data_IF_116891193010
#
_entry.id   IF_116891193010
#
_cell.length_a   1.000
_cell.length_b   1.000
_cell.length_c   1.000
_cell.angle_alpha   90.00
_cell.angle_beta   90.00
_cell.angle_gamma   90.00
#
_symmetry.space_group_name_H-M   'P 1'
#
loop_
_entity.id
_entity.type
_entity.pdbx_description
1 polymer ?
#
# COMPACT_ATOMS: atom_id res chain seq x y z
N UNK A 1 12.94 6.24 27.38
CA UNK A 1 12.73 5.83 26.11
C UNK A 1 11.80 4.26 25.69
N UNK A 2 11.30 3.18 26.81
CA UNK A 2 10.61 2.36 26.61
C UNK A 2 8.95 3.05 26.09
N UNK A 3 8.94 3.68 27.31
CA UNK A 3 7.52 4.68 27.14
C UNK A 3 7.23 5.30 25.65
N UNK A 4 7.83 5.77 25.21
CA UNK A 4 7.94 6.47 23.62
C UNK A 4 7.77 5.70 22.73
N UNK A 5 8.47 4.40 22.51
CA UNK A 5 8.39 3.44 21.56
C UNK A 5 7.61 2.76 21.48
N UNK A 6 6.97 2.45 22.58
CA UNK A 6 5.57 2.28 23.13
C UNK A 6 4.46 3.23 22.88
N UNK A 7 4.43 4.55 22.66
CA UNK A 7 3.15 4.91 22.23
C UNK A 7 3.27 5.70 20.92
N UNK A 8 4.53 5.88 19.77
CA UNK A 8 4.73 5.34 18.64
C UNK A 8 3.83 3.83 18.10
N UNK A 9 4.17 3.29 18.50
CA UNK A 9 3.50 1.83 18.22
C UNK A 9 2.19 1.88 18.10
N UNK A 10 1.62 2.47 19.42
CA UNK A 10 -0.16 2.73 19.37
C UNK A 10 -0.66 3.73 18.19
N UNK A 11 0.15 4.97 17.60
CA UNK A 11 0.20 5.82 17.16
C UNK A 11 0.37 5.17 15.00
N UNK A 12 1.46 4.14 15.06
CA UNK A 12 1.72 3.38 14.08
C UNK A 12 0.26 2.48 13.70
N UNK A 13 -0.04 1.92 14.75
CA UNK A 13 -1.41 0.81 14.96
C UNK A 13 -2.53 1.49 14.19
N UNK A 14 -3.11 3.21 15.21
CA UNK A 14 -4.23 3.78 14.43
C UNK A 14 -3.90 4.40 12.95
N UNK A 15 -3.08 5.15 12.94
CA UNK A 15 -2.56 5.60 11.69
C UNK A 15 -1.96 5.12 10.52
N UNK A 16 -1.72 3.60 10.76
CA UNK A 16 -1.61 3.52 9.09
C UNK A 16 -2.94 2.70 8.62
N UNK A 17 -2.52 3.04 7.48
CA UNK A 17 -3.78 3.22 6.40
C UNK A 17 -3.47 1.89 5.56
N UNK A 18 -2.59 1.05 5.00
CA UNK A 18 -2.43 0.48 3.94
C UNK A 18 -1.44 -1.27 4.80
N UNK A 19 -1.69 -1.29 5.98
CA UNK A 19 -1.01 -2.60 6.57
C UNK A 19 -2.31 -3.11 7.38
N UNK A 20 -2.34 -4.34 7.30
CA UNK A 20 -3.26 -4.89 7.99
C UNK A 20 -3.14 -4.77 10.04
N UNK A 21 -4.04 -4.36 10.54
CA UNK A 21 -4.15 -4.15 11.74
C UNK A 21 -3.62 -6.20 12.69
N UNK A 22 -3.84 -6.99 12.28
CA UNK A 22 -3.43 -7.80 13.26
C UNK A 22 -2.09 -8.52 12.78
N UNK A 23 -1.15 -8.11 11.25
CA UNK A 23 -0.10 -8.22 11.35
C UNK A 23 0.87 -6.98 12.02
N UNK A 24 0.01 -5.72 12.30
CA UNK A 24 0.69 -4.75 13.08
C UNK A 24 1.02 -4.96 14.29
N UNK A 25 -0.25 -5.94 15.35
CA UNK A 25 -0.28 -6.24 15.90
C UNK A 25 0.92 -7.11 16.75
N UNK A 26 0.40 -8.76 15.76
CA UNK A 26 1.48 -9.44 15.96
C UNK A 26 2.90 -9.08 15.74
N UNK A 27 3.53 -8.22 14.78
CA UNK A 27 4.74 -8.01 15.02
C UNK A 27 5.79 -6.91 16.36
N UNK A 28 4.36 -6.13 16.98
CA UNK A 28 4.58 -5.81 18.41
C UNK A 28 4.79 -6.55 19.03
N UNK A 29 4.71 -7.71 19.51
CA UNK A 29 5.02 -8.72 20.09
C UNK A 29 6.37 -9.74 19.68
N UNK A 30 6.67 -9.16 18.46
CA UNK A 30 7.57 -9.84 18.11
C UNK A 30 7.58 -11.67 16.93
N UNK A 31 6.34 -11.70 16.33
CA UNK A 31 5.63 -12.40 15.05
C UNK A 31 6.33 -11.76 14.02
N UNK A 32 6.60 -12.33 13.21
CA UNK A 32 7.29 -11.65 11.60
C UNK A 32 6.63 -12.59 10.35
N UNK A 33 5.98 -13.33 10.36
CA UNK A 33 5.79 -14.55 9.36
C UNK A 33 4.48 -14.51 9.54
N UNK A 34 3.38 -13.74 8.92
CA UNK A 34 2.17 -13.53 9.25
C UNK A 34 1.17 -13.16 8.17
N UNK A 35 0.13 -13.74 8.05
CA UNK A 35 -1.07 -13.37 6.77
C UNK A 35 -1.56 -12.07 6.89
N UNK A 36 -2.32 -11.71 5.98
CA UNK A 36 -3.54 -10.52 6.44
C UNK A 36 -4.71 -11.33 6.89
N UNK A 37 -5.07 -10.66 7.67
CA UNK A 37 -6.42 -11.09 8.81
C UNK A 37 -7.37 -11.74 7.96
N UNK A 38 -7.79 -10.97 7.08
CA UNK A 38 -9.01 -10.63 6.44
C UNK A 38 -10.10 -9.79 6.69
N UNK A 39 -10.14 -9.51 8.16
CA UNK A 39 -11.57 -8.58 8.54
C UNK A 39 -11.61 -7.83 9.70
N UNK A 40 -10.01 -7.05 9.08
CA UNK A 40 -9.75 -5.67 9.83
C UNK A 40 -10.10 -4.69 8.36
N UNK A 41 -10.42 -3.86 9.18
CA UNK A 41 -10.72 -2.24 8.18
C UNK A 41 -9.99 -2.21 7.21
N UNK A 42 -8.67 -2.70 6.92
CA UNK A 42 -7.76 -2.23 5.88
C UNK A 42 -7.77 -3.37 5.31
N UNK A 43 -8.04 -4.46 5.90
CA UNK A 43 -8.28 -5.68 5.03
C UNK A 43 -9.76 -5.70 4.27
N UNK A 44 -10.85 -5.69 4.68
CA UNK A 44 -12.09 -5.58 3.99
C UNK A 44 -12.41 -4.15 3.13
N UNK A 45 -11.25 -2.96 3.08
CA UNK A 45 -11.29 -2.02 2.22
C UNK A 45 -10.25 -2.59 0.68
N UNK A 46 -8.88 -3.44 1.27
CA UNK A 46 -8.58 -3.89 -0.01
C UNK A 46 -9.15 -5.02 -0.21
N UNK A 47 -10.11 -6.16 0.08
CA UNK A 47 -11.17 -6.98 -1.00
C UNK A 47 -11.79 -6.75 -1.78
N UNK A 48 -12.35 -5.19 -1.21
CA UNK A 48 -13.45 -4.29 -1.88
C UNK A 48 -12.74 -4.43 -3.56
N UNK A 49 -11.24 -4.59 -3.82
CA UNK A 49 -10.57 -3.92 -5.16
C UNK A 49 -10.97 -5.65 -6.18
N UNK A 50 -11.27 -6.58 -5.45
CA UNK A 50 -11.37 -8.10 -6.33
C UNK A 50 -10.02 -8.47 -6.75
N UNK A 51 -9.37 -8.35 -6.57
CA UNK A 51 -8.08 -8.50 -6.55
C UNK A 51 -7.45 -9.86 -5.82
N UNK A 52 -7.32 -10.81 -6.67
CA UNK A 52 -6.30 -11.49 -5.31
C UNK A 52 -5.20 -10.81 -4.72
N UNK A 53 -4.31 -11.19 -3.34
CA UNK A 53 -3.26 -10.95 -3.03
C UNK A 53 -2.00 -11.14 -3.88
N UNK A 54 -1.93 -11.91 -4.85
CA UNK A 54 -0.67 -11.96 -5.88
C UNK A 54 -0.81 -10.93 -6.62
N UNK A 55 -2.12 -10.83 -7.48
CA UNK A 55 -2.38 -10.14 -8.25
C UNK A 55 -2.18 -8.60 -7.53
N UNK A 56 -2.61 -7.75 -6.57
CA UNK A 56 -2.57 -6.60 -6.03
C UNK A 56 -0.83 -6.41 -5.64
N UNK A 57 0.00 -7.42 -5.01
CA UNK A 57 1.21 -7.35 -4.77
C UNK A 57 2.26 -7.24 -5.89
N UNK A 58 1.77 -7.98 -7.39
CA UNK A 58 2.05 -7.65 -8.43
C UNK A 58 2.44 -6.48 -9.27
N UNK A 59 1.58 -5.46 -9.04
CA UNK A 59 0.89 -4.61 -9.72
C UNK A 59 1.43 -3.50 -8.84
N UNK A 60 1.42 -3.26 -7.25
CA UNK A 60 1.74 -2.52 -5.66
C UNK A 60 3.63 -2.53 -6.33
N UNK A 61 4.23 -3.62 -6.59
CA UNK A 61 5.46 -3.86 -6.73
C UNK A 61 6.29 -3.09 -8.09
N UNK A 62 5.47 -3.43 -9.01
CA UNK A 62 5.41 -2.76 -9.92
C UNK A 62 5.73 -0.88 -9.84
N UNK A 63 4.50 -0.87 -9.58
CA UNK A 63 4.31 1.00 -9.18
C UNK A 63 5.64 1.31 -8.65
N UNK A 64 5.64 0.34 -7.59
CA UNK A 64 6.85 0.88 -6.60
C UNK A 64 8.05 1.02 -7.04
N UNK A 65 8.33 0.22 -8.15
CA UNK A 65 9.94 0.21 -8.72
C UNK A 65 9.92 1.71 -9.93
N UNK A 66 8.75 1.31 -10.08
CA UNK A 66 8.97 2.09 -11.64
C UNK A 66 8.54 3.84 -10.71
N UNK A 67 8.09 4.05 -9.68
CA UNK A 67 7.81 5.73 -8.93
C UNK A 67 8.76 5.88 -8.31
N UNK A 68 9.41 4.77 -7.78
CA UNK A 68 11.16 5.05 -6.92
C UNK A 68 12.05 5.70 -8.04
N UNK A 69 12.08 5.19 -9.58
CA UNK A 69 13.30 5.55 -10.27
C UNK A 69 13.01 6.82 -10.91
N UNK A 70 11.73 7.27 -11.07
CA UNK A 70 11.01 8.68 -11.22
C UNK A 70 9.93 8.80 -11.10
N UNK A 71 9.39 9.75 -10.95
CA UNK A 71 8.19 10.78 -10.98
C UNK A 71 7.14 10.74 -12.36
N UNK A 72 5.96 10.00 -12.13
CA UNK A 72 5.38 9.44 -13.59
C UNK A 72 3.66 9.65 -13.71
N UNK A 73 3.16 10.70 -15.04
CA UNK A 73 2.35 10.57 -14.90
C UNK A 73 1.09 9.39 -14.91
N UNK A 74 -0.23 9.41 -14.38
CA UNK A 74 -0.69 8.54 -14.44
C UNK A 74 -0.95 7.55 -15.70
N UNK A 75 -1.01 8.11 -17.03
CA UNK A 75 -1.06 7.20 -18.12
C UNK A 75 0.05 6.38 -18.68
N UNK A 76 1.21 7.32 -18.36
CA UNK A 76 2.74 6.06 -18.40
C UNK A 76 2.67 5.22 -17.63
N UNK A 77 2.23 5.21 -16.00
CA UNK A 77 2.05 4.33 -15.08
C UNK A 77 1.50 3.20 -15.39
N UNK A 78 0.16 3.38 -15.67
CA UNK A 78 -0.34 2.16 -16.17
C UNK A 78 -0.20 1.65 -17.46
N UNK A 79 -0.38 2.59 -18.44
CA UNK A 79 0.99 1.34 -19.82
C UNK A 79 2.27 0.81 -19.34
N UNK A 80 2.62 1.03 -18.01
CA UNK A 80 3.68 0.16 -17.58
C UNK A 80 3.80 -0.69 -17.40
N UNK A 81 2.73 -1.13 -16.44
CA UNK A 81 2.79 -2.11 -15.60
C UNK A 81 1.99 -3.02 -16.48
N UNK A 82 2.88 -4.40 -16.46
CA UNK A 82 2.35 -5.23 -17.27
C UNK A 82 2.11 -6.73 -16.39
N UNK A 83 1.06 -7.30 -17.32
CA UNK A 83 0.38 -9.04 -16.73
C UNK A 83 -1.00 -8.59 -16.10
N UNK A 84 -1.42 -7.66 -15.91
CA UNK A 84 -2.14 -7.20 -15.48
C UNK A 84 -3.19 -6.20 -16.13
N UNK A 85 -4.48 -6.04 -16.11
CA UNK A 85 -5.27 -5.40 -17.41
C UNK A 85 -5.51 -4.14 -16.08
N UNK A 86 -5.51 -3.10 -17.18
CA UNK A 86 -5.69 -1.16 -16.79
C UNK A 86 -6.70 -1.07 -15.69
N UNK A 87 -7.83 -1.24 -16.15
CA UNK A 87 -8.70 -1.39 -14.93
C UNK A 87 -8.45 -1.96 -13.25
N UNK A 88 -7.63 -3.38 -13.47
CA UNK A 88 -7.58 -3.79 -11.96
C UNK A 88 -5.83 -2.43 -11.62
N UNK A 89 -5.19 -2.02 -13.00
CA UNK A 89 -3.93 -1.66 -12.34
C UNK A 89 -3.96 -0.07 -11.88
N UNK A 90 -5.61 0.48 -12.57
CA UNK A 90 -6.09 1.85 -12.32
C UNK A 90 -6.97 1.63 -10.19
N UNK A 91 -7.55 0.65 -9.86
CA UNK A 91 -7.84 0.42 -8.81
C UNK A 91 -6.90 0.68 -7.84
N UNK A 92 -5.82 -0.48 -8.37
CA UNK A 92 -4.46 -0.47 -7.46
C UNK A 92 -3.56 0.66 -7.10
N UNK A 93 -3.77 1.37 -8.02
CA UNK A 93 -2.79 3.39 -7.95
C UNK A 93 -4.17 3.97 -7.42
N UNK A 94 -5.51 3.42 -6.96
CA UNK A 94 -6.19 4.72 -6.41
C UNK A 94 -6.36 4.39 -5.23
N UNK A 95 -6.52 2.62 -4.62
CA UNK A 95 -6.13 2.25 -3.40
C UNK A 95 -4.54 2.86 -2.53
N UNK A 96 -3.71 2.95 -3.89
CA UNK A 96 -2.42 3.54 -3.18
C UNK A 96 -2.15 5.07 -2.79
N UNK A 97 -2.75 5.62 -3.32
CA UNK A 97 -3.14 7.30 -3.26
C UNK A 97 -4.04 7.48 -1.88
N UNK A 98 -5.28 7.00 -1.98
CA UNK A 98 -6.00 6.78 -0.73
C UNK A 98 -4.99 6.49 0.11
N UNK A 99 -4.23 5.95 0.06
CA UNK A 99 -3.53 5.14 1.58
C UNK A 99 -2.15 5.69 2.35
N UNK A 100 -2.14 6.76 1.12
CA UNK A 100 -1.12 7.86 0.82
C UNK A 100 0.19 6.90 1.05
N UNK A 101 0.37 5.96 -0.11
CA UNK A 101 1.86 5.39 -0.65
C UNK A 101 1.88 6.34 -1.99
N UNK A 102 0.90 6.64 -2.53
CA UNK A 102 1.70 7.55 -3.77
C UNK A 102 1.25 8.66 -3.93
N UNK A 103 1.74 9.89 -3.89
CA UNK A 103 0.94 11.19 -3.63
C UNK A 103 1.39 11.76 -4.91
N UNK A 104 0.45 12.81 -5.65
CA UNK A 104 0.91 13.50 -6.64
C UNK A 104 1.86 15.01 -6.37
N UNK A 105 2.89 15.31 -7.05
CA UNK A 105 3.88 16.52 -6.91
C UNK A 105 3.14 17.60 -7.70
N UNK A 106 3.80 18.90 -7.35
CA UNK A 106 3.25 19.85 -8.56
C UNK A 106 2.92 20.15 -9.89
N UNK A 107 4.19 19.23 -10.51
CA UNK A 107 3.81 19.23 -11.92
C UNK A 107 2.81 17.99 -12.01
N UNK A 108 1.61 17.88 -11.35
CA UNK A 108 0.91 16.56 -11.25
C UNK A 108 1.41 15.07 -12.06
N UNK A 109 2.76 15.03 -11.26
CA UNK A 109 2.95 13.64 -11.60
C UNK A 109 2.81 13.10 -10.20
N UNK A 110 3.06 11.20 -10.59
CA UNK A 110 3.14 11.00 -8.94
C UNK A 110 4.50 9.95 -8.88
N UNK A 111 4.37 9.88 -7.59
CA UNK A 111 5.71 9.63 -6.38
C UNK A 111 5.08 8.75 -5.68
N UNK A 112 6.31 7.58 -5.51
CA UNK A 112 6.21 6.93 -4.42
C UNK A 112 6.49 7.79 -3.28
N UNK A 113 5.83 7.59 -1.68
CA UNK A 113 6.50 7.78 -0.57
C UNK A 113 6.80 6.99 -0.22
N UNK A 114 8.30 8.09 0.37
CA UNK A 114 9.04 7.54 0.96
C UNK A 114 8.45 7.43 2.59
#
# INVERSE_FOLDING_TARGET
EIAIKKMESVIYYSSTLHKCRSQILLAYFGEKDTFRCGVCDVCLARNKLELSDIEFSNVSDQLKQLLQKTPMPLTQLVNAVQGIREDKTIKVLQWLVDNKKIKTNTENLLEWRK
#
